data_IF_215849990550
#
_entry.id   IF_215849990550
#
_cell.length_a   1.000
_cell.length_b   1.000
_cell.length_c   1.000
_cell.angle_alpha   90.00
_cell.angle_beta   90.00
_cell.angle_gamma   90.00
#
_symmetry.space_group_name_H-M   'P 1'
#
loop_
_entity.id
_entity.type
_entity.pdbx_description
1 polymer ?
#
# COMPACT_ATOMS: atom_id res chain seq x y z
N UNK A 1 12.46 -16.88 -17.64
CA UNK A 1 11.84 -15.36 -18.25
C UNK A 1 10.52 -15.68 -18.03
N UNK A 2 9.82 -15.85 -17.00
CA UNK A 2 7.92 -15.41 -17.48
C UNK A 2 7.66 -14.52 -17.96
N UNK A 3 7.02 -15.56 -19.43
CA UNK A 3 6.35 -14.39 -20.37
C UNK A 3 4.92 -14.02 -20.41
N UNK A 4 4.46 -12.49 -20.70
CA UNK A 4 3.09 -12.01 -20.12
C UNK A 4 2.40 -12.98 -20.70
N UNK A 5 0.79 -13.15 -20.28
CA UNK A 5 -0.11 -13.85 -21.01
C UNK A 5 -1.19 -12.65 -21.52
N UNK A 6 -2.23 -13.21 -22.28
CA UNK A 6 -3.51 -12.12 -22.71
C UNK A 6 -4.23 -11.93 -21.21
N UNK A 7 -4.48 -12.86 -20.31
CA UNK A 7 -4.72 -12.69 -19.15
C UNK A 7 -4.38 -11.77 -18.15
N UNK A 8 -3.26 -11.72 -17.95
CA UNK A 8 -1.76 -10.61 -17.58
C UNK A 8 -2.76 -9.38 -17.67
N UNK A 9 -3.01 -9.22 -18.82
CA UNK A 9 -3.52 -7.71 -18.76
C UNK A 9 -5.32 -7.35 -18.93
N UNK A 10 -5.74 -8.15 -18.44
CA UNK A 10 -7.49 -8.10 -17.82
C UNK A 10 -7.41 -7.22 -17.12
N UNK A 11 -8.24 -6.77 -16.82
CA UNK A 11 -9.27 -5.24 -16.18
C UNK A 11 -10.14 -5.70 -14.98
N UNK A 12 -9.79 -6.03 -13.81
CA UNK A 12 -11.17 -6.00 -13.08
C UNK A 12 -11.66 -4.48 -12.24
N UNK A 13 -13.01 -3.87 -11.53
CA UNK A 13 -13.03 -3.18 -11.39
C UNK A 13 -12.96 -3.45 -9.56
N UNK A 14 -12.18 -3.18 -9.11
CA UNK A 14 -12.41 -3.05 -7.40
C UNK A 14 -12.65 -1.79 -6.59
N UNK A 15 -13.65 -2.17 -5.64
CA UNK A 15 -14.30 -1.09 -4.77
C UNK A 15 -13.31 -1.41 -3.63
N UNK A 16 -13.01 -0.32 -2.89
CA UNK A 16 -12.61 0.14 -1.72
C UNK A 16 -12.86 1.42 -0.87
N UNK A 17 -13.52 0.21 0.33
CA UNK A 17 -14.32 1.05 1.07
C UNK A 17 -13.32 2.54 1.47
N UNK A 18 -11.88 2.36 1.87
CA UNK A 18 -11.52 3.35 2.56
C UNK A 18 -10.44 3.98 1.46
N UNK A 19 -10.52 4.52 0.19
CA UNK A 19 -9.59 4.62 -0.91
C UNK A 19 -8.73 6.33 -0.11
N UNK A 20 -7.99 6.72 -0.28
CA UNK A 20 -7.65 8.56 -0.48
C UNK A 20 -7.85 9.04 -1.64
N UNK A 21 -8.46 9.71 -2.01
CA UNK A 21 -8.45 10.87 -3.04
C UNK A 21 -7.15 11.55 -2.57
N UNK A 22 -7.94 13.08 -3.63
CA UNK A 22 -7.19 14.49 -3.64
C UNK A 22 -7.74 15.09 -2.49
N UNK A 23 -6.41 15.78 -2.00
CA UNK A 23 -6.35 16.57 -0.21
C UNK A 23 -6.29 15.68 0.46
N UNK A 24 -6.57 14.34 -0.27
CA UNK A 24 -6.05 12.95 1.24
C UNK A 24 -7.49 12.79 2.12
N UNK A 25 -8.41 13.06 1.35
CA UNK A 25 -9.92 12.83 2.06
C UNK A 25 -9.95 11.40 1.80
N UNK A 26 -10.29 10.26 2.82
CA UNK A 26 -10.69 9.24 2.76
C UNK A 26 -12.12 8.52 2.67
N UNK A 27 -12.48 8.18 1.84
CA UNK A 27 -13.72 7.63 0.62
C UNK A 27 -13.82 6.65 0.12
N UNK A 28 -14.95 5.89 0.02
CA UNK A 28 -15.34 5.00 -0.85
C UNK A 28 -14.96 5.17 -2.45
N UNK A 29 -14.12 4.44 -2.88
CA UNK A 29 -13.98 4.52 -4.28
C UNK A 29 -13.55 3.48 -4.93
N UNK A 30 -13.97 3.32 -6.76
CA UNK A 30 -13.52 2.25 -7.28
C UNK A 30 -12.46 2.20 -7.67
N UNK A 31 -11.39 1.41 -8.10
CA UNK A 31 -10.40 1.64 -9.25
C UNK A 31 -10.32 0.44 -10.36
N UNK A 32 -9.39 0.39 -11.32
CA UNK A 32 -9.91 -0.40 -12.41
C UNK A 32 -8.05 -1.22 -11.84
N UNK A 33 -8.11 -2.46 -11.53
CA UNK A 33 -6.97 -3.42 -11.30
C UNK A 33 -6.58 -4.63 -12.37
N UNK A 34 -5.33 -4.58 -13.05
CA UNK A 34 -4.65 -5.50 -13.46
C UNK A 34 -4.24 -6.71 -12.86
N UNK A 35 -4.40 -7.83 -13.62
CA UNK A 35 -3.92 -8.85 -12.85
C UNK A 35 -2.69 -9.15 -12.68
N UNK A 36 -1.81 -8.37 -12.91
CA UNK A 36 0.10 -7.73 -12.72
C UNK A 36 0.05 -6.79 -12.59
N UNK A 37 0.85 -5.80 -11.87
CA UNK A 37 1.02 -4.31 -11.71
C UNK A 37 2.62 -4.39 -12.98
N UNK A 38 2.58 -3.97 -14.48
CA UNK A 38 3.61 -4.30 -14.96
C UNK A 38 4.26 -2.92 -14.45
N UNK A 39 5.62 -2.53 -14.17
CA UNK A 39 6.76 -1.64 -14.20
C UNK A 39 7.57 -2.49 -15.06
N UNK A 40 7.62 -1.57 -16.31
CA UNK A 40 8.89 -1.94 -17.30
C UNK A 40 9.86 -1.34 -17.32
N UNK A 41 9.99 0.13 -16.92
CA UNK A 41 10.96 0.72 -16.13
C UNK A 41 11.91 0.37 -15.31
N UNK A 42 13.64 -0.02 -15.77
CA UNK A 42 14.20 -0.81 -14.37
C UNK A 42 14.73 0.54 -12.91
N UNK A 43 14.84 1.59 -13.84
CA UNK A 43 14.86 2.83 -13.01
C UNK A 43 13.38 3.13 -11.82
N UNK A 44 12.46 3.11 -12.54
CA UNK A 44 11.16 3.07 -11.44
C UNK A 44 11.20 1.84 -10.60
N UNK A 45 11.20 1.06 -11.35
CA UNK A 45 11.27 -0.68 -10.27
C UNK A 45 12.39 -0.30 -8.96
N UNK A 46 13.81 0.17 -9.04
CA UNK A 46 14.34 0.19 -7.98
C UNK A 46 14.23 1.92 -7.17
N UNK A 47 13.35 2.65 -7.53
CA UNK A 47 13.29 3.91 -6.90
C UNK A 47 11.40 3.38 -6.10
N UNK A 48 10.97 2.56 -6.30
CA UNK A 48 9.81 2.28 -5.83
C UNK A 48 10.06 1.20 -4.79
N UNK A 49 11.06 0.43 -5.25
CA UNK A 49 11.90 -0.81 -3.95
C UNK A 49 12.57 0.33 -2.54
N UNK A 50 13.07 1.21 -3.19
CA UNK A 50 13.43 1.95 -2.47
C UNK A 50 12.85 2.73 -1.10
N UNK A 51 11.37 3.51 -1.76
CA UNK A 51 10.56 4.10 -1.60
C UNK A 51 9.99 3.20 -0.23
N UNK A 52 9.64 1.97 -0.94
CA UNK A 52 8.91 0.63 -0.33
C UNK A 52 9.81 0.12 1.15
N UNK A 53 11.12 0.47 1.37
CA UNK A 53 12.12 -0.10 1.86
C UNK A 53 12.13 1.31 2.61
N UNK A 54 12.11 2.36 2.79
CA UNK A 54 12.09 3.57 3.69
C UNK A 54 10.49 4.02 4.46
N UNK A 55 9.78 3.32 3.74
CA UNK A 55 8.00 3.31 4.19
C UNK A 55 8.11 2.28 5.88
N UNK A 56 8.40 1.08 5.40
CA UNK A 56 8.45 -0.23 6.01
C UNK A 56 9.13 0.10 7.16
N UNK A 57 10.53 0.84 7.10
CA UNK A 57 11.61 1.87 8.37
C UNK A 57 10.73 2.49 9.16
N UNK A 58 10.28 3.62 8.91
CA UNK A 58 9.54 4.63 9.13
C UNK A 58 8.23 5.05 9.46
N UNK A 59 7.62 4.21 8.85
CA UNK A 59 5.69 4.32 8.44
C UNK A 59 5.11 2.64 9.06
N UNK A 60 6.39 1.67 9.45
CA UNK A 60 5.59 0.00 9.25
C UNK A 60 4.49 0.61 10.89
N UNK A 61 3.88 0.15 10.62
CA UNK A 61 2.49 -0.31 12.08
C UNK A 61 3.07 -1.75 12.52
N UNK A 62 3.14 -2.15 13.91
CA UNK A 62 3.01 -3.15 14.55
C UNK A 62 2.03 -4.52 14.01
N UNK A 63 0.71 -4.05 14.20
CA UNK A 63 -0.31 -4.51 13.35
C UNK A 63 -1.41 -4.52 12.29
N UNK A 64 -1.52 -5.33 12.05
CA UNK A 64 -2.83 -5.23 10.95
C UNK A 64 -4.20 -5.10 11.34
N UNK A 65 -4.51 -4.28 10.25
CA UNK A 65 -6.48 -3.94 10.91
C UNK A 65 -7.26 -5.42 9.73
N UNK A 66 -8.20 -6.21 10.61
CA UNK A 66 -9.14 -6.59 9.92
C UNK A 66 -10.31 -6.64 10.24
N UNK A 67 -11.46 -7.09 9.71
CA UNK A 67 -12.90 -6.83 10.15
C UNK A 67 -13.26 -8.19 9.71
N UNK A 68 -12.87 -9.09 10.34
CA UNK A 68 -13.15 -10.61 9.92
C UNK A 68 -12.43 -11.24 12.04
N UNK A 69 -13.65 -10.92 12.43
CA UNK A 69 -12.87 -11.28 13.95
C UNK A 69 -12.19 -12.82 13.81
N UNK A 70 -12.23 -14.04 12.78
CA UNK A 70 -11.89 -14.78 13.29
C UNK A 70 -10.15 -14.99 12.10
N UNK A 71 -9.81 -13.92 12.57
CA UNK A 71 -8.63 -13.24 11.82
C UNK A 71 -7.66 -12.64 12.99
N UNK A 72 -8.41 -12.59 13.82
CA UNK A 72 -7.50 -11.76 15.10
C UNK A 72 -6.73 -12.48 15.51
N UNK A 73 -5.35 -12.16 15.89
CA UNK A 73 -4.06 -13.01 16.69
C UNK A 73 -3.56 -13.90 14.79
N UNK A 74 -4.04 -13.74 14.31
CA UNK A 74 -3.56 -14.56 13.11
C UNK A 74 -2.40 -14.05 12.50
N UNK A 75 -0.89 -14.47 12.19
CA UNK A 75 -0.08 -13.21 11.73
C UNK A 75 -0.32 -13.07 10.01
N UNK A 76 -0.41 -11.64 10.05
CA UNK A 76 -0.32 -11.46 7.99
C UNK A 76 1.14 -11.49 7.82
N UNK A 77 1.62 -12.21 6.63
CA UNK A 77 2.81 -12.16 6.06
C UNK A 77 2.72 -11.42 4.96
N UNK A 78 3.35 -9.91 4.23
CA UNK A 78 3.02 -9.06 3.69
C UNK A 78 3.90 -9.57 2.35
N UNK A 79 3.98 -9.00 1.01
CA UNK A 79 4.72 -9.57 0.07
C UNK A 79 6.43 -9.26 0.29
N UNK A 80 6.59 -8.41 1.32
CA UNK A 80 8.09 -8.33 1.69
C UNK A 80 8.54 -8.74 3.37
N UNK A 81 7.89 -9.84 3.55
CA UNK A 81 8.50 -10.74 4.80
C UNK A 81 7.97 -9.72 5.78
N UNK A 82 7.19 -8.87 5.82
CA UNK A 82 6.99 -8.39 7.45
C UNK A 82 5.83 -8.85 8.03
N UNK A 83 6.03 -9.52 9.05
CA UNK A 83 4.92 -10.07 9.84
C UNK A 83 4.00 -9.54 10.62
N UNK A 84 2.68 -9.31 10.51
CA UNK A 84 1.75 -8.37 11.59
C UNK A 84 0.78 -8.82 12.16
N UNK A 85 0.79 -8.88 13.56
CA UNK A 85 -0.92 -9.71 14.19
C UNK A 85 -1.76 -9.13 13.48
N UNK A 86 -3.19 -9.54 13.30
CA UNK A 86 -4.18 -9.04 12.54
C UNK A 86 -4.84 -8.62 14.33
N UNK A 87 -5.54 -7.45 13.96
CA UNK A 87 -6.23 -6.69 15.25
C UNK A 87 -7.35 -6.24 14.54
N UNK A 88 -8.71 -6.63 15.29
CA UNK A 88 -10.02 -6.05 14.85
C UNK A 88 -9.94 -4.16 14.99
N UNK A 89 -10.39 -3.75 13.60
CA UNK A 89 -10.29 -2.34 14.12
C UNK A 89 -11.68 -1.91 13.50
N UNK A 90 -11.88 -0.89 13.66
CA UNK A 90 -13.47 -0.11 13.99
C UNK A 90 -13.37 1.05 12.56
N UNK A 91 -13.96 1.25 11.61
CA UNK A 91 -14.33 1.99 10.30
C UNK A 91 -13.17 3.48 10.85
N UNK A 92 -13.61 3.98 11.82
CA UNK A 92 -13.08 5.39 12.44
C UNK A 92 -11.08 4.83 12.49
N UNK A 93 -10.94 4.46 13.07
CA UNK A 93 -9.40 3.28 13.44
C UNK A 93 -8.80 3.73 12.26
N UNK A 94 -9.43 3.22 11.05
CA UNK A 94 -8.65 2.51 9.51
C UNK A 94 -8.79 3.74 9.26
N UNK A 95 -9.56 4.57 9.16
CA UNK A 95 -9.66 6.12 8.51
C UNK A 95 -8.46 6.73 9.19
N UNK A 96 -8.59 7.28 10.15
CA UNK A 96 -7.38 7.45 11.29
C UNK A 96 -5.91 6.84 11.02
N UNK A 97 -5.81 5.23 11.21
CA UNK A 97 -4.36 5.01 10.42
C UNK A 97 -3.96 5.04 9.06
N UNK A 98 -5.06 5.55 8.11
CA UNK A 98 -4.63 6.04 6.96
C UNK A 98 -4.00 7.66 6.64
N UNK A 99 -4.69 8.19 7.44
CA UNK A 99 -4.63 9.69 7.81
C UNK A 99 -2.81 9.78 7.98
N UNK A 100 -2.72 8.85 9.67
CA UNK A 100 -1.43 8.98 9.94
C UNK A 100 -0.42 8.63 8.44
N UNK A 101 -0.53 7.08 8.55
CA UNK A 101 0.32 6.57 6.66
C UNK A 101 0.54 7.81 5.52
N UNK A 102 -0.71 8.64 5.63
CA UNK A 102 0.06 9.42 4.41
C UNK A 102 0.76 10.78 5.06
N UNK A 103 0.48 11.23 6.51
CA UNK A 103 1.43 11.88 7.12
C UNK A 103 3.22 11.90 7.06
N UNK A 104 2.90 10.45 7.53
CA UNK A 104 4.33 9.59 7.51
C UNK A 104 4.97 9.06 6.11
N UNK A 105 4.11 9.22 5.21
CA UNK A 105 4.63 8.97 3.84
C UNK A 105 4.76 10.49 3.19
N UNK A 106 4.38 11.46 3.97
CA UNK A 106 4.58 12.77 3.30
C UNK A 106 6.50 13.28 3.77
N UNK A 107 6.44 13.09 4.93
CA UNK A 107 7.68 13.36 5.63
C UNK A 107 8.89 12.62 5.34
N UNK A 108 8.27 11.14 4.95
CA UNK A 108 9.79 9.93 5.16
C UNK A 108 9.67 10.26 3.46
N UNK A 109 9.09 10.54 2.04
CA UNK A 109 8.99 10.10 0.97
C UNK A 109 9.40 12.06 0.58
N UNK A 110 9.60 12.86 1.31
CA UNK A 110 9.87 14.28 0.96
C UNK A 110 11.61 14.21 1.24
N UNK A 111 12.16 13.19 1.59
CA UNK A 111 13.53 13.33 1.58
C UNK A 111 14.40 11.92 0.70
N UNK A 112 13.62 10.96 0.49
CA UNK A 112 14.20 10.21 -0.66
C UNK A 112 14.63 10.25 -1.97
N UNK A 113 15.41 9.79 -2.79
CA UNK A 113 16.45 9.21 -3.49
C UNK A 113 16.01 10.54 -4.89
N UNK A 114 15.57 12.23 -4.87
CA UNK A 114 14.83 12.74 -5.93
C UNK A 114 15.28 14.13 -5.36
N UNK A 115 16.62 14.62 -4.91
CA UNK A 115 17.29 15.41 -4.79
C UNK A 115 17.77 16.05 -6.08
N UNK A 116 16.74 16.51 -7.01
CA UNK A 116 17.01 16.91 -8.28
C UNK A 116 16.17 17.56 -8.30
N UNK A 117 15.76 18.55 -7.97
CA UNK A 117 15.04 19.81 -8.39
C UNK A 117 16.08 21.07 -9.27
N UNK A 118 17.02 20.91 -10.28
CA UNK A 118 17.24 21.76 -10.96
C UNK A 118 17.43 21.74 -12.47
#
# INVERSE_FOLDING_TARGET
MVYLVKQDFTQKPVLNPYMLHKGGVVKPGTYTRRAKNIISSPVLRRRMEQAAELMIQNCSLPDACTTNPDNVGKVRVTKRGVRKVMRLCTPEEVQERIRRARECAATTLATGPGGGGA
#
